data_IF_748709876366
#
_entry.id   IF_748709876366
#
_cell.length_a   1.000
_cell.length_b   1.000
_cell.length_c   1.000
_cell.angle_alpha   90.00
_cell.angle_beta   90.00
_cell.angle_gamma   90.00
#
_symmetry.space_group_name_H-M   'P 1'
#
loop_
_entity.id
_entity.type
_entity.pdbx_description
1 polymer ?
#
# COMPACT_ATOMS: atom_id res chain seq x y z
N UNK A 1 8.68 -12.36 12.42
CA UNK A 1 8.53 -11.59 11.89
C UNK A 1 8.76 -9.79 11.73
N UNK A 2 9.71 -9.37 10.80
CA UNK A 2 10.58 -8.44 11.42
C UNK A 2 9.76 -7.11 11.50
N UNK A 3 10.37 -5.79 12.02
CA UNK A 3 9.61 -4.77 12.10
C UNK A 3 9.18 -3.95 11.19
N UNK A 4 10.15 -4.60 9.75
CA UNK A 4 9.50 -3.96 8.72
C UNK A 4 8.48 -4.44 8.22
N UNK A 5 8.48 -5.37 7.73
CA UNK A 5 7.58 -6.16 7.21
C UNK A 5 5.63 -5.36 7.94
N UNK A 6 5.99 -5.64 8.61
CA UNK A 6 4.53 -4.55 9.46
C UNK A 6 4.43 -3.67 9.40
N UNK A 7 5.04 -2.70 9.04
CA UNK A 7 4.96 -1.23 8.50
C UNK A 7 4.43 -1.01 6.92
N UNK A 8 5.43 -1.85 6.04
CA UNK A 8 4.97 -1.56 4.62
C UNK A 8 3.57 -2.00 4.32
N UNK A 9 2.89 -3.71 5.60
CA UNK A 9 1.83 -3.69 5.43
C UNK A 9 0.86 -2.39 5.82
N UNK A 10 1.31 -2.00 7.07
CA UNK A 10 0.45 -0.63 7.69
C UNK A 10 0.31 0.80 6.62
N UNK A 11 1.72 0.84 6.17
CA UNK A 11 1.49 1.81 5.04
C UNK A 11 0.37 1.81 3.97
N UNK A 12 0.85 -0.28 3.35
CA UNK A 12 0.48 -0.05 2.35
C UNK A 12 -1.32 0.06 2.60
N UNK A 13 -1.90 -0.34 3.54
CA UNK A 13 -3.33 -0.13 4.26
C UNK A 13 -3.78 1.00 3.75
N UNK A 14 -2.87 2.27 4.58
CA UNK A 14 -3.17 3.23 4.68
C UNK A 14 -3.34 3.93 3.54
N UNK A 15 -2.12 3.77 2.22
CA UNK A 15 -2.18 4.39 1.10
C UNK A 15 -3.27 4.20 0.40
N UNK A 16 -4.07 2.77 0.21
CA UNK A 16 -5.19 2.40 -0.31
C UNK A 16 -6.24 2.87 0.38
N UNK A 17 -6.13 3.65 1.74
CA UNK A 17 -7.07 3.82 2.20
C UNK A 17 -7.32 5.74 1.22
N UNK A 18 -5.76 6.02 1.17
CA UNK A 18 -5.54 7.31 0.30
C UNK A 18 -6.30 7.36 -0.92
N UNK A 19 -6.02 6.33 -1.82
CA UNK A 19 -6.31 5.93 -2.95
C UNK A 19 -7.87 6.03 -3.07
N UNK A 20 -9.09 5.28 -1.83
CA UNK A 20 -10.22 6.03 -2.00
C UNK A 20 -10.88 6.83 -1.88
N UNK A 21 -9.73 7.73 -0.69
CA UNK A 21 -10.58 8.92 -0.54
C UNK A 21 -10.05 9.66 -2.00
N UNK A 22 -9.19 9.87 -2.37
CA UNK A 22 -8.71 10.09 -3.75
C UNK A 22 -9.89 10.44 -4.96
N UNK A 23 -10.47 8.91 -5.30
CA UNK A 23 -11.27 8.49 -6.32
C UNK A 23 -12.30 9.43 -5.69
N UNK A 24 -13.09 9.10 -4.22
CA UNK A 24 -13.94 9.97 -3.67
C UNK A 24 -14.39 11.87 -3.96
N UNK A 25 -13.10 12.17 -3.80
CA UNK A 25 -13.10 13.93 -4.12
C UNK A 25 -12.53 14.12 -5.67
N UNK A 26 -12.29 12.69 -6.58
CA UNK A 26 -12.00 13.25 -7.82
C UNK A 26 -10.83 13.90 -8.43
N UNK A 27 -9.87 13.49 -7.23
CA UNK A 27 -8.32 13.68 -7.82
C UNK A 27 -7.92 13.42 -9.44
N UNK A 28 -6.95 14.04 -9.91
CA UNK A 28 -6.48 13.41 -10.98
C UNK A 28 -6.32 12.27 -11.08
N UNK A 29 -6.60 11.88 -12.33
CA UNK A 29 -6.06 10.23 -12.11
C UNK A 29 -4.81 9.76 -12.27
N UNK A 30 -3.57 10.21 -12.75
CA UNK A 30 -2.27 10.23 -12.51
C UNK A 30 -1.83 10.44 -10.84
N UNK A 31 -2.70 11.06 -10.37
CA UNK A 31 -2.36 11.09 -8.67
C UNK A 31 -2.31 9.86 -8.29
N UNK A 32 -3.68 9.24 -8.63
CA UNK A 32 -4.55 8.42 -8.23
C UNK A 32 -3.98 6.78 -8.49
N UNK A 33 -3.48 6.80 -9.58
CA UNK A 33 -2.37 5.98 -9.84
C UNK A 33 -1.34 5.52 -9.52
N UNK A 34 -0.38 6.70 -9.46
CA UNK A 34 0.62 6.78 -8.62
C UNK A 34 0.57 6.14 -7.21
N UNK A 35 -0.61 6.73 -6.39
CA UNK A 35 -1.22 6.21 -5.36
C UNK A 35 -1.25 5.20 -5.17
N UNK A 36 -1.81 4.45 -5.84
CA UNK A 36 -2.56 2.91 -6.00
C UNK A 36 -1.01 1.62 -6.50
N UNK A 37 -0.24 2.44 -7.30
CA UNK A 37 1.49 1.54 -7.31
C UNK A 37 1.36 1.58 -6.39
N UNK A 38 2.17 2.53 -5.71
CA UNK A 38 2.73 2.96 -4.37
C UNK A 38 2.13 1.62 -3.04
N UNK A 39 0.94 2.13 -2.70
CA UNK A 39 0.31 1.09 -2.25
C UNK A 39 0.19 -0.59 -2.22
N UNK A 40 0.27 -0.57 -3.14
CA UNK A 40 0.50 -1.75 -4.12
C UNK A 40 1.89 -2.34 -3.55
N UNK A 41 2.62 -1.73 -4.33
CA UNK A 41 4.32 -2.01 -3.79
C UNK A 41 5.15 -2.14 -2.02
N UNK A 42 4.25 -1.64 -1.37
CA UNK A 42 4.12 -1.48 0.11
C UNK A 42 3.45 -3.02 0.39
N UNK A 43 2.25 -3.05 0.09
CA UNK A 43 2.03 -4.69 0.35
C UNK A 43 2.61 -5.75 -0.15
N UNK A 44 2.66 -5.51 -1.25
CA UNK A 44 3.49 -6.78 -1.76
C UNK A 44 4.70 -7.19 -0.76
N UNK A 45 5.79 -6.19 -0.79
CA UNK A 45 6.79 -6.25 -0.40
C UNK A 45 6.53 -6.68 0.99
N UNK A 46 5.77 -6.22 1.70
CA UNK A 46 5.53 -6.20 3.08
C UNK A 46 5.11 -8.02 3.29
N UNK A 47 4.15 -8.30 2.61
CA UNK A 47 3.26 -10.17 2.51
C UNK A 47 4.69 -11.05 1.88
N UNK A 48 5.40 -10.54 0.99
CA UNK A 48 6.47 -11.41 0.50
C UNK A 48 7.79 -11.39 1.87
N UNK A 49 7.37 -10.51 2.91
CA UNK A 49 8.23 -10.80 4.07
C UNK A 49 7.89 -11.33 4.95
N UNK A 50 6.63 -12.11 4.88
CA UNK A 50 6.28 -13.00 5.80
C UNK A 50 7.11 -14.01 6.06
N UNK A 51 7.06 -14.91 7.04
CA UNK A 51 7.97 -16.01 7.88
C UNK A 51 7.10 -17.06 7.25
N UNK A 52 6.08 -17.15 6.83
CA UNK A 52 4.54 -18.13 6.84
C UNK A 52 5.35 -18.63 5.24
N UNK A 53 5.71 -17.89 4.69
CA UNK A 53 6.68 -18.70 3.32
C UNK A 53 7.80 -19.71 3.56
N UNK A 54 7.97 -20.46 4.73
CA UNK A 54 9.07 -21.25 4.78
C UNK A 54 8.41 -22.18 6.00
#
# INVERSE_FOLDING_TARGET
MTGLNSILIVVGLFLLGGVYSFVKQKMPASLIVLLSIGAAMCLIAGVMRLEVWN
#
